data_IF_754408287771
#
_entry.id   IF_754408287771
#
_cell.length_a   1.000
_cell.length_b   1.000
_cell.length_c   1.000
_cell.angle_alpha   90.00
_cell.angle_beta   90.00
_cell.angle_gamma   90.00
#
_symmetry.space_group_name_H-M   'P 1'
#
loop_
_entity.id
_entity.type
_entity.pdbx_description
1 polymer ?
#
# COMPACT_ATOMS: atom_id res chain seq x y z
N UNK A 1 -9.92 19.81 -22.55
CA UNK A 1 -8.92 19.45 -23.00
C UNK A 1 -7.84 20.38 -22.66
N UNK A 2 -6.85 20.16 -21.69
CA UNK A 2 -5.26 20.43 -21.27
C UNK A 2 -4.27 19.58 -21.33
N UNK A 3 -3.98 19.21 -22.21
CA UNK A 3 -3.02 18.29 -22.60
C UNK A 3 -1.76 18.54 -22.73
N UNK A 4 -1.07 19.67 -21.67
CA UNK A 4 0.47 20.29 -21.62
C UNK A 4 0.88 18.73 -20.92
N UNK A 5 1.76 18.04 -21.35
CA UNK A 5 2.51 16.94 -20.71
C UNK A 5 3.34 17.60 -18.81
N UNK A 6 3.53 17.30 -18.22
CA UNK A 6 4.73 17.22 -17.25
C UNK A 6 5.61 18.68 -17.36
N UNK A 7 5.90 19.18 -18.43
CA UNK A 7 7.04 20.04 -18.50
C UNK A 7 6.06 21.40 -19.05
N UNK A 8 4.80 21.24 -18.16
CA UNK A 8 3.95 22.70 -18.20
C UNK A 8 4.32 24.10 -17.78
N UNK A 9 4.69 25.02 -18.53
CA UNK A 9 6.04 26.45 -17.78
C UNK A 9 4.76 26.86 -16.56
N UNK A 10 3.55 26.78 -16.07
CA UNK A 10 2.96 26.73 -15.12
C UNK A 10 3.05 25.98 -13.62
N UNK A 11 3.26 24.49 -13.81
CA UNK A 11 3.44 23.67 -12.69
C UNK A 11 5.28 23.79 -12.17
N UNK A 12 5.89 23.97 -13.34
CA UNK A 12 7.45 24.18 -13.26
C UNK A 12 8.01 25.39 -12.55
N UNK A 13 7.72 27.14 -13.09
CA UNK A 13 7.93 27.91 -12.89
C UNK A 13 7.01 28.69 -11.82
N UNK A 14 5.29 28.73 -11.93
CA UNK A 14 4.41 29.65 -10.73
C UNK A 14 4.66 28.71 -9.55
N UNK A 15 4.25 26.94 -9.99
CA UNK A 15 4.23 26.14 -8.56
C UNK A 15 5.50 25.51 -8.35
N UNK A 16 6.06 25.22 -9.08
CA UNK A 16 7.55 24.44 -7.92
C UNK A 16 8.49 25.72 -7.57
N UNK A 17 8.55 26.25 -8.65
CA UNK A 17 9.86 27.56 -8.59
C UNK A 17 9.51 28.67 -7.98
N UNK A 18 7.94 29.02 -8.06
CA UNK A 18 7.05 30.00 -7.22
C UNK A 18 7.02 29.75 -5.84
N UNK A 19 5.78 29.05 -6.02
CA UNK A 19 4.84 28.67 -4.50
C UNK A 19 6.06 27.77 -3.44
N UNK A 20 6.03 26.61 -3.93
CA UNK A 20 6.88 25.81 -2.97
C UNK A 20 8.35 26.06 -3.32
N UNK A 21 8.86 26.87 -3.68
CA UNK A 21 10.18 27.95 -3.69
C UNK A 21 11.67 26.69 -3.92
N UNK A 22 11.16 25.74 -4.63
CA UNK A 22 12.27 24.87 -4.98
C UNK A 22 13.53 25.47 -5.24
N UNK A 23 14.76 24.82 -4.68
CA UNK A 23 16.17 25.62 -5.02
C UNK A 23 16.42 24.61 -5.44
N UNK A 24 16.33 23.60 -5.94
CA UNK A 24 17.22 22.14 -6.15
C UNK A 24 16.66 22.17 -7.86
N UNK A 25 17.63 21.05 -7.86
CA UNK A 25 17.37 20.12 -9.15
C UNK A 25 15.85 19.69 -10.00
N UNK A 26 15.67 19.91 -10.96
CA UNK A 26 14.50 19.37 -10.94
C UNK A 26 14.91 18.16 -12.42
N UNK A 27 14.46 17.07 -12.40
CA UNK A 27 15.20 15.89 -13.25
C UNK A 27 13.77 15.44 -14.00
N UNK A 28 13.64 15.14 -15.32
CA UNK A 28 12.44 14.53 -15.68
C UNK A 28 12.44 12.85 -15.83
N UNK A 29 11.38 12.03 -15.88
CA UNK A 29 11.35 10.90 -15.90
C UNK A 29 12.21 10.47 -17.23
N UNK A 30 12.96 9.27 -17.37
CA UNK A 30 12.95 8.73 -18.56
C UNK A 30 12.02 8.30 -19.13
N UNK A 31 11.54 8.53 -20.60
CA UNK A 31 12.05 9.08 -21.49
C UNK A 31 12.46 10.82 -21.74
N UNK A 32 13.19 11.13 -20.87
CA UNK A 32 13.74 12.50 -20.65
C UNK A 32 15.63 11.78 -20.21
N UNK A 33 16.21 11.90 -21.52
CA UNK A 33 17.41 12.03 -21.91
C UNK A 33 18.92 10.97 -21.39
N UNK A 34 19.25 10.08 -22.44
CA UNK A 34 20.45 9.65 -21.96
C UNK A 34 21.32 9.63 -21.19
N UNK A 35 21.28 10.18 -19.98
CA UNK A 35 21.72 10.76 -18.92
C UNK A 35 22.82 9.72 -17.93
N UNK A 36 21.90 8.51 -18.06
CA UNK A 36 22.24 7.40 -17.35
C UNK A 36 23.86 6.47 -17.78
N UNK A 37 24.06 6.63 -18.82
CA UNK A 37 24.81 6.03 -19.40
C UNK A 37 26.49 6.77 -19.49
N UNK A 38 26.41 7.90 -19.63
CA UNK A 38 27.81 8.54 -20.27
C UNK A 38 28.85 8.78 -18.79
N UNK A 39 27.91 9.27 -17.62
CA UNK A 39 28.73 10.48 -16.31
C UNK A 39 28.67 10.52 -15.20
N UNK A 40 27.98 9.39 -15.04
CA UNK A 40 27.69 9.09 -13.26
C UNK A 40 28.26 8.51 -11.81
N UNK A 41 29.56 7.84 -12.58
CA UNK A 41 30.41 7.58 -11.68
C UNK A 41 30.25 7.34 -9.89
N UNK A 42 29.01 6.85 -9.47
CA UNK A 42 28.80 7.25 -7.81
C UNK A 42 29.27 6.32 -7.30
N UNK A 43 29.91 5.25 -7.21
CA UNK A 43 30.47 4.61 -6.26
C UNK A 43 32.29 3.72 -6.52
N UNK A 44 33.14 3.52 -5.75
CA UNK A 44 34.19 3.04 -6.63
C UNK A 44 34.29 1.17 -6.43
N UNK A 45 32.99 0.65 -6.70
CA UNK A 45 33.19 -0.85 -6.42
C UNK A 45 31.78 -0.98 -5.85
N UNK A 46 30.88 -1.96 -7.08
CA UNK A 46 29.99 -2.57 -6.69
C UNK A 46 29.58 -3.32 -5.67
N UNK A 47 30.53 -3.90 -5.21
CA UNK A 47 30.62 -4.78 -3.22
C UNK A 47 30.10 -3.81 -2.27
N UNK A 48 30.75 -2.64 -2.25
CA UNK A 48 30.21 -1.74 -1.45
C UNK A 48 28.97 -0.67 -0.89
N UNK A 49 28.15 -1.22 -2.57
CA UNK A 49 27.08 -0.49 -2.46
C UNK A 49 25.98 -1.48 -2.38
N UNK A 50 25.75 -2.53 -2.08
CA UNK A 50 25.05 -3.98 -1.92
C UNK A 50 25.47 -5.22 -1.02
N UNK A 51 26.09 -4.97 0.11
CA UNK A 51 26.47 -6.50 0.68
C UNK A 51 27.02 -6.59 2.36
N UNK A 52 26.25 -5.26 2.52
CA UNK A 52 26.83 -5.50 3.95
C UNK A 52 25.64 -6.50 5.05
N UNK A 53 26.62 -6.84 6.04
CA UNK A 53 25.72 -7.41 7.15
C UNK A 53 24.41 -6.63 7.72
N UNK A 54 24.76 -4.92 7.84
CA UNK A 54 23.73 -4.17 8.13
C UNK A 54 22.36 -4.01 7.49
N UNK A 55 22.74 -3.72 6.04
CA UNK A 55 22.09 -3.95 5.11
C UNK A 55 21.14 -4.80 4.75
N UNK A 56 21.23 -6.09 4.74
CA UNK A 56 20.33 -7.18 5.01
C UNK A 56 19.49 -7.62 6.18
N UNK A 57 20.11 -7.07 7.43
CA UNK A 57 19.34 -6.96 8.69
C UNK A 57 18.18 -5.81 8.44
N UNK A 58 18.42 -4.54 8.02
CA UNK A 58 17.34 -3.75 7.69
C UNK A 58 16.25 -3.83 6.59
N UNK A 59 16.73 -5.03 5.70
CA UNK A 59 15.90 -5.35 4.43
C UNK A 59 14.62 -6.21 4.84
N UNK A 60 15.65 -7.11 5.87
CA UNK A 60 14.69 -8.07 6.89
C UNK A 60 13.79 -7.43 7.79
N UNK A 61 14.02 -6.24 8.27
CA UNK A 61 13.19 -5.93 9.55
C UNK A 61 12.07 -4.69 8.39
N UNK A 62 12.68 -4.23 7.53
CA UNK A 62 11.47 -3.58 6.65
C UNK A 62 10.15 -4.52 6.54
N UNK A 63 10.61 -5.52 5.65
CA UNK A 63 10.22 -6.24 5.47
C UNK A 63 9.21 -7.11 6.85
N UNK A 64 9.64 -7.55 7.56
CA UNK A 64 9.12 -8.26 8.81
C UNK A 64 7.81 -7.00 9.17
N UNK A 65 8.08 -5.48 9.00
CA UNK A 65 7.36 -4.28 9.48
C UNK A 65 6.32 -4.13 8.48
N UNK A 66 6.67 -4.32 7.43
CA UNK A 66 6.11 -3.93 5.96
C UNK A 66 4.43 -5.48 5.33
N UNK A 67 4.66 -6.77 6.44
CA UNK A 67 3.81 -7.91 6.32
C UNK A 67 2.96 -7.17 6.71
N UNK A 68 1.58 -7.43 6.21
CA UNK A 68 0.36 -7.14 6.86
C UNK A 68 -0.94 -8.13 7.26
N UNK A 69 -0.78 -8.70 8.34
CA UNK A 69 -2.24 -9.49 8.54
C UNK A 69 -3.61 -8.88 8.15
N UNK A 70 -3.97 -9.46 7.16
CA UNK A 70 -5.45 -9.00 6.88
C UNK A 70 -6.50 -9.83 7.58
N UNK A 71 -6.89 -11.20 7.84
CA UNK A 71 -7.44 -11.90 8.49
C UNK A 71 -6.84 -13.44 9.42
N UNK A 72 -7.30 -13.40 10.35
CA UNK A 72 -6.54 -14.08 11.13
C UNK A 72 -7.76 -15.21 11.69
N UNK A 73 -8.66 -15.86 11.73
CA UNK A 73 -9.84 -16.63 11.91
C UNK A 73 -9.16 -17.38 12.74
N UNK A 74 -10.07 -18.09 13.71
CA UNK A 74 -9.88 -19.27 15.01
C UNK A 74 -8.44 -19.31 15.32
N UNK A 75 -7.89 -18.17 15.20
CA UNK A 75 -6.54 -18.22 16.16
C UNK A 75 -5.53 -19.19 14.89
N UNK A 76 -5.89 -19.52 14.15
CA UNK A 76 -4.96 -20.25 13.12
C UNK A 76 -3.48 -19.34 12.81
N UNK A 77 -2.95 -18.34 13.53
CA UNK A 77 -2.12 -18.05 13.63
C UNK A 77 -1.57 -17.58 14.80
N UNK A 78 -0.14 -17.33 15.34
CA UNK A 78 0.54 -18.15 14.80
C UNK A 78 1.00 -19.81 14.78
N UNK A 79 2.01 -20.17 13.59
CA UNK A 79 2.02 -21.60 13.77
C UNK A 79 3.10 -22.21 14.54
N UNK A 80 2.68 -22.99 15.33
CA UNK A 80 3.42 -24.18 16.40
C UNK A 80 4.37 -24.74 15.23
N UNK A 81 5.61 -24.60 15.98
CA UNK A 81 6.40 -26.10 15.18
C UNK A 81 6.26 -27.15 15.72
N UNK A 82 5.42 -27.42 17.10
CA UNK A 82 5.21 -28.63 18.23
C UNK A 82 3.99 -29.42 16.89
N UNK A 83 2.98 -28.52 16.89
CA UNK A 83 2.07 -29.01 16.15
C UNK A 83 1.72 -29.25 14.56
N UNK A 84 2.78 -28.13 14.42
CA UNK A 84 2.64 -28.23 12.75
C UNK A 84 3.63 -28.48 12.05
N UNK A 85 4.46 -30.14 12.04
CA UNK A 85 5.29 -30.19 11.40
C UNK A 85 5.24 -30.67 10.38
N UNK A 86 4.69 -30.56 9.42
CA UNK A 86 4.46 -30.73 8.07
C UNK A 86 3.66 -29.48 7.53
N UNK A 87 4.37 -28.83 6.23
CA UNK A 87 3.64 -27.39 5.93
C UNK A 87 3.71 -27.82 4.35
N UNK A 88 2.56 -28.10 3.54
CA UNK A 88 2.94 -27.88 2.01
C UNK A 88 2.52 -26.45 1.84
N UNK A 89 3.66 -25.99 1.03
CA UNK A 89 3.68 -25.29 0.52
C UNK A 89 3.06 -25.02 -1.32
N UNK A 90 2.10 -23.98 -1.36
CA UNK A 90 1.98 -24.32 -3.06
C UNK A 90 1.44 -23.13 -3.30
N UNK A 91 1.96 -22.60 -4.80
CA UNK A 91 1.18 -21.31 -5.57
C UNK A 91 2.40 -20.98 -6.55
N UNK A 92 2.27 -20.41 -7.47
CA UNK A 92 3.23 -19.78 -8.39
C UNK A 92 4.45 -18.75 -7.40
N UNK A 93 4.14 -18.18 -6.48
CA UNK A 93 4.76 -17.33 -5.44
C UNK A 93 5.77 -18.45 -4.39
N UNK A 94 5.68 -19.49 -4.55
CA UNK A 94 6.07 -20.27 -3.31
C UNK A 94 7.66 -20.24 -3.29
N UNK A 95 8.32 -20.49 -4.69
CA UNK A 95 9.50 -20.61 -4.76
C UNK A 95 10.00 -19.60 -6.09
N UNK A 96 9.88 -18.22 -5.54
CA UNK A 96 10.00 -16.93 -6.16
C UNK A 96 11.43 -16.51 -6.06
N UNK A 97 12.57 -15.93 -6.67
CA UNK A 97 13.54 -14.91 -5.79
C UNK A 97 12.97 -13.46 -6.60
N UNK A 98 13.06 -13.59 -7.93
CA UNK A 98 12.96 -12.40 -8.56
C UNK A 98 11.64 -11.65 -8.56
N UNK A 99 10.57 -12.23 -8.41
CA UNK A 99 9.29 -11.86 -8.00
C UNK A 99 9.10 -11.04 -6.58
N UNK A 100 10.03 -11.46 -5.63
CA UNK A 100 10.19 -10.60 -4.54
C UNK A 100 10.77 -9.55 -4.57
N UNK A 101 11.28 -9.69 -4.89
CA UNK A 101 12.45 -7.97 -4.94
C UNK A 101 11.21 -6.98 -6.40
N UNK A 102 10.30 -7.30 -6.81
CA UNK A 102 9.48 -6.32 -7.69
C UNK A 102 10.14 -5.62 -9.08
N UNK A 103 9.94 -4.73 -8.98
CA UNK A 103 10.20 -3.95 -10.36
C UNK A 103 11.09 -2.99 -10.28
N UNK A 104 12.44 -2.59 -10.75
CA UNK A 104 13.42 -1.47 -10.59
C UNK A 104 14.12 -1.71 -9.64
N UNK A 105 14.55 -3.01 -9.96
CA UNK A 105 15.50 -3.97 -8.99
C UNK A 105 16.81 -4.06 -9.59
N UNK A 106 17.97 -4.42 -9.27
CA UNK A 106 19.55 -4.38 -9.93
C UNK A 106 20.21 -6.04 -9.97
N UNK A 107 19.49 -6.93 -10.65
CA UNK A 107 20.88 -7.51 -11.64
C UNK A 107 19.84 -7.60 -12.84
N UNK A 108 20.64 -6.97 -14.19
CA UNK A 108 20.18 -6.63 -15.33
C UNK A 108 20.36 -8.10 -16.04
N UNK A 109 19.14 -8.67 -16.37
CA UNK A 109 19.76 -9.86 -17.10
C UNK A 109 19.22 -9.85 -18.52
N UNK A 110 18.99 -8.88 -18.89
CA UNK A 110 19.08 -8.22 -20.27
C UNK A 110 18.09 -6.89 -20.71
N UNK A 111 18.55 -6.31 -22.18
CA UNK A 111 18.55 -4.82 -22.17
C UNK A 111 17.23 -5.10 -22.67
N UNK A 112 16.05 -4.19 -22.27
CA UNK A 112 14.91 -4.09 -23.27
C UNK A 112 14.74 -2.47 -23.63
N UNK A 113 14.62 -2.68 -25.12
CA UNK A 113 14.60 -1.72 -26.18
C UNK A 113 13.31 -0.44 -25.60
N UNK A 114 13.61 0.90 -25.79
CA UNK A 114 12.41 1.94 -25.92
C UNK A 114 11.03 1.35 -26.16
N UNK A 115 11.10 0.35 -27.57
CA UNK A 115 9.83 -0.12 -28.01
C UNK A 115 9.01 -1.25 -27.33
N UNK A 116 9.93 -2.06 -26.91
CA UNK A 116 9.47 -2.90 -25.47
C UNK A 116 9.00 -2.62 -24.55
N UNK A 117 9.97 -1.35 -23.81
CA UNK A 117 9.46 -0.32 -22.34
C UNK A 117 8.10 0.27 -22.73
N UNK A 118 7.83 0.73 -23.68
CA UNK A 118 6.44 1.23 -24.44
C UNK A 118 5.65 0.39 -24.53
N UNK A 119 5.85 -0.81 -25.06
CA UNK A 119 4.68 -1.91 -24.76
C UNK A 119 4.51 -2.73 -24.26
N UNK A 120 5.34 -2.53 -23.03
CA UNK A 120 5.02 -3.74 -21.40
C UNK A 120 4.16 -2.10 -20.08
N UNK A 121 3.66 -1.36 -20.69
CA UNK A 121 2.72 -0.52 -19.77
C UNK A 121 1.31 -0.92 -20.15
N UNK A 122 1.41 -2.20 -19.28
CA UNK A 122 -0.30 -2.77 -19.17
C UNK A 122 -0.52 -2.66 -17.90
N UNK A 123 -1.64 -1.31 -17.72
CA UNK A 123 -2.91 -1.48 -16.60
C UNK A 123 -3.41 -3.02 -16.46
N UNK A 124 -3.38 -3.11 -15.02
CA UNK A 124 -4.34 -4.33 -15.05
C UNK A 124 -5.36 -3.85 -15.65
N UNK A 125 -6.53 -4.75 -16.17
CA UNK A 125 -8.06 -4.86 -16.70
C UNK A 125 -9.32 -5.23 -15.85
N UNK A 126 -8.17 -5.66 -14.29
CA UNK A 126 -9.31 -6.20 -13.41
C UNK A 126 -8.04 -6.11 -11.65
N UNK A 127 -8.95 -6.22 -11.26
CA UNK A 127 -8.43 -6.74 -9.79
C UNK A 127 -8.49 -8.12 -9.13
N UNK A 128 -9.08 -8.50 -10.00
CA UNK A 128 -9.18 -10.53 -9.73
C UNK A 128 -7.49 -11.03 -9.95
N UNK A 129 -7.32 -12.47 -8.85
CA UNK A 129 -6.28 -12.98 -9.06
C UNK A 129 -5.63 -13.45 -10.72
N UNK A 130 -4.92 -13.33 -11.20
CA UNK A 130 -4.66 -13.69 -12.90
C UNK A 130 -4.56 -15.23 -12.61
N UNK A 131 -5.35 -15.81 -13.87
CA UNK A 131 -5.28 -17.02 -14.28
C UNK A 131 -6.46 -17.56 -13.27
N UNK A 132 -5.89 -19.35 -13.63
CA UNK A 132 -6.67 -20.10 -12.46
C UNK A 132 -6.17 -20.13 -10.93
N UNK A 133 -5.16 -18.57 -10.50
CA UNK A 133 -5.20 -18.55 -9.40
C UNK A 133 -6.02 -19.00 -8.22
N UNK A 134 -7.28 -18.26 -8.52
CA UNK A 134 -8.56 -18.45 -7.44
C UNK A 134 -8.74 -19.85 -7.27
N UNK A 135 -9.03 -20.22 -8.48
CA UNK A 135 -9.28 -22.06 -8.74
C UNK A 135 -8.52 -22.87 -7.80
N UNK A 136 -7.30 -22.50 -7.79
CA UNK A 136 -6.44 -22.83 -7.52
C UNK A 136 -6.12 -23.29 -5.44
N UNK A 137 -6.32 -21.59 -4.78
CA UNK A 137 -6.46 -21.63 -3.67
C UNK A 137 -7.61 -22.48 -3.78
N UNK A 138 -9.00 -21.95 -4.06
CA UNK A 138 -10.26 -22.98 -3.73
C UNK A 138 -9.94 -24.17 -3.35
N UNK A 139 -8.92 -25.15 -4.63
CA UNK A 139 -9.03 -26.83 -4.70
C UNK A 139 -7.87 -26.39 -3.27
N UNK A 140 -6.80 -26.42 -2.93
CA UNK A 140 -6.02 -26.54 -1.74
C UNK A 140 -6.93 -26.25 -0.49
N UNK A 141 -7.37 -25.31 -0.49
CA UNK A 141 -8.62 -24.89 0.61
C UNK A 141 -9.54 -26.57 0.93
N UNK A 142 -9.68 -26.45 -0.17
CA UNK A 142 -10.60 -27.86 0.04
C UNK A 142 -10.17 -29.32 0.31
N UNK A 143 -8.89 -29.28 -0.57
CA UNK A 143 -8.14 -30.55 0.22
C UNK A 143 -7.18 -30.35 1.29
N UNK A 144 -7.16 -29.39 2.01
CA UNK A 144 -6.56 -29.17 3.13
C UNK A 144 -7.39 -30.03 4.48
N UNK A 145 -6.69 -30.73 5.28
CA UNK A 145 -7.10 -31.05 6.24
C UNK A 145 -7.21 -29.65 7.30
N UNK A 146 -6.62 -28.91 7.82
CA UNK A 146 -6.34 -27.74 8.41
C UNK A 146 -7.37 -26.23 7.85
N UNK A 147 -6.61 -25.42 9.03
CA UNK A 147 -7.27 -24.03 8.45
C UNK A 147 -5.55 -23.94 7.33
N UNK A 148 -6.05 -23.00 5.94
CA UNK A 148 -5.02 -22.64 5.30
C UNK A 148 -4.56 -21.40 5.13
N UNK A 149 -2.82 -21.01 5.14
CA UNK A 149 -2.95 -19.66 5.21
C UNK A 149 -2.89 -19.45 3.56
N UNK A 150 -3.47 -17.95 3.16
CA UNK A 150 -2.94 -17.75 1.82
C UNK A 150 -1.95 -16.13 2.42
N UNK A 151 -1.12 -16.45 1.27
CA UNK A 151 -0.05 -15.19 1.20
C UNK A 151 0.01 -14.57 -0.44
N UNK A 152 -0.57 -13.42 -0.46
CA UNK A 152 -0.55 -12.70 -1.20
C UNK A 152 0.55 -11.70 -1.64
N UNK A 153 1.42 -12.07 -2.72
CA UNK A 153 2.59 -11.24 -3.13
C UNK A 153 2.21 -10.55 -4.17
N UNK A 154 2.09 -9.21 -4.38
CA UNK A 154 1.55 -8.06 -5.33
C UNK A 154 1.87 -6.55 -5.00
N UNK A 155 1.87 -5.89 -5.96
CA UNK A 155 2.30 -4.60 -5.46
C UNK A 155 0.71 -3.87 -5.05
N UNK A 156 0.05 -3.97 -6.21
CA UNK A 156 -1.29 -3.27 -5.81
C UNK A 156 -2.88 -4.43 -5.24
N UNK A 157 -3.59 -3.85 -5.14
CA UNK A 157 -4.89 -4.70 -4.56
C UNK A 157 -5.48 -5.59 -5.44
N UNK A 158 -5.52 -6.79 -4.49
CA UNK A 158 -6.65 -7.42 -5.00
C UNK A 158 -8.15 -8.31 -4.87
N UNK A 159 -8.80 -8.26 -5.42
CA UNK A 159 -9.97 -8.60 -4.73
C UNK A 159 -10.06 -10.46 -4.27
N UNK A 160 -9.87 -10.10 -2.90
CA UNK A 160 -10.21 -11.70 -2.44
C UNK A 160 -11.40 -12.26 -1.63
N UNK A 161 -12.06 -11.24 -1.82
CA UNK A 161 -13.77 -11.67 -1.63
C UNK A 161 -13.87 -13.10 -1.37
N UNK A 162 -13.30 -13.76 -2.39
CA UNK A 162 -13.55 -15.53 -2.48
C UNK A 162 -12.84 -16.08 -1.17
N UNK A 163 -11.39 -15.48 -1.29
CA UNK A 163 -10.78 -16.11 0.29
C UNK A 163 -11.35 -15.83 1.64
N UNK A 164 -11.41 -14.41 1.60
CA UNK A 164 -11.88 -13.97 2.96
C UNK A 164 -13.25 -14.64 3.22
N UNK A 165 -13.93 -14.61 2.45
CA UNK A 165 -15.38 -15.28 2.76
C UNK A 165 -15.41 -16.82 3.07
N UNK A 166 -14.23 -17.63 2.79
CA UNK A 166 -14.02 -18.69 2.48
C UNK A 166 -13.92 -19.22 3.96
N UNK A 167 -14.20 -20.48 4.66
CA UNK A 167 -14.20 -20.44 6.16
C UNK A 167 -12.83 -21.64 6.13
N UNK A 168 -12.61 -22.27 5.05
CA UNK A 168 -11.26 -22.95 5.02
C UNK A 168 -9.86 -21.86 5.07
N UNK A 169 -9.94 -20.78 5.10
CA UNK A 169 -9.26 -20.05 4.87
C UNK A 169 -9.09 -19.44 6.35
N UNK A 170 -7.77 -19.81 7.01
CA UNK A 170 -7.86 -19.46 8.38
C UNK A 170 -7.30 -17.72 8.11
N UNK A 171 -6.16 -17.45 7.37
CA UNK A 171 -5.45 -16.44 7.57
C UNK A 171 -5.13 -16.15 6.17
N UNK A 172 -5.08 -14.38 6.14
CA UNK A 172 -4.62 -14.05 4.62
C UNK A 172 -3.19 -12.76 5.20
N UNK A 173 -2.17 -13.32 4.81
CA UNK A 173 -1.26 -12.05 4.56
C UNK A 173 -1.08 -11.07 3.24
N UNK A 174 -0.92 -10.35 2.95
CA UNK A 174 -0.38 -9.24 2.12
C UNK A 174 0.97 -9.03 2.39
N UNK A 175 2.53 -9.29 1.76
CA UNK A 175 3.62 -8.90 2.03
C UNK A 175 4.03 -8.03 0.87
N UNK A 176 3.49 -7.32 -0.35
CA UNK A 176 3.97 -6.72 -1.00
C UNK A 176 4.97 -7.67 -2.29
N UNK A 177 6.39 -6.80 -2.43
CA UNK A 177 7.49 -6.80 -2.55
C UNK A 177 8.28 -6.97 -1.63
N UNK A 178 8.58 -8.48 -0.77
CA UNK A 178 9.33 -7.86 0.38
C UNK A 178 11.02 -8.04 0.40
N UNK A 179 11.46 -7.86 -0.54
CA UNK A 179 12.96 -8.09 -1.40
C UNK A 179 13.85 -9.31 -0.80
N UNK A 180 15.03 -8.93 -1.10
CA UNK A 180 15.86 -10.37 -0.74
C UNK A 180 15.90 -10.57 0.55
N UNK A 181 15.15 -10.55 1.78
CA UNK A 181 15.13 -11.60 2.93
C UNK A 181 13.58 -11.59 3.11
N UNK A 182 12.64 -11.66 2.05
CA UNK A 182 11.34 -11.45 1.92
C UNK A 182 10.70 -12.88 2.76
N UNK A 183 11.75 -14.08 1.99
CA UNK A 183 10.90 -15.62 2.39
C UNK A 183 11.22 -15.70 3.77
N UNK A 184 12.69 -14.73 4.55
CA UNK A 184 12.72 -15.01 6.12
C UNK A 184 11.35 -14.42 6.33
N UNK A 185 11.58 -12.88 6.28
CA UNK A 185 10.56 -12.32 7.10
C UNK A 185 8.75 -12.84 6.93
N UNK A 186 8.60 -13.21 6.22
CA UNK A 186 7.07 -14.76 5.67
C UNK A 186 7.43 -15.97 6.79
N UNK A 187 8.54 -16.06 7.21
CA UNK A 187 8.43 -17.14 7.82
C UNK A 187 8.43 -16.68 9.20
N UNK A 188 9.39 -15.85 9.61
CA UNK A 188 8.93 -15.17 10.83
C UNK A 188 7.93 -14.79 11.68
N UNK A 189 7.01 -13.81 10.77
CA UNK A 189 5.45 -13.68 10.64
C UNK A 189 4.79 -14.90 10.97
N UNK A 190 4.62 -16.08 10.42
CA UNK A 190 3.88 -17.48 10.36
C UNK A 190 3.82 -18.28 11.41
N UNK A 191 5.65 -17.92 12.06
CA UNK A 191 5.49 -19.26 13.12
C UNK A 191 5.76 -18.26 14.59
N UNK A 192 5.61 -16.55 14.47
CA UNK A 192 5.15 -15.89 15.30
C UNK A 192 6.59 -15.26 16.20
N UNK A 193 8.13 -15.86 15.56
CA UNK A 193 9.34 -15.07 15.57
C UNK A 193 9.36 -13.63 16.02
N UNK A 194 7.72 -12.47 14.56
CA UNK A 194 8.06 -11.54 14.81
C UNK A 194 6.43 -11.24 14.38
N UNK A 195 5.70 -10.42 15.49
CA UNK A 195 4.69 -9.79 15.45
C UNK A 195 4.12 -8.75 13.95
N UNK A 196 3.44 -8.79 13.24
CA UNK A 196 3.11 -8.31 12.25
C UNK A 196 2.55 -7.01 12.86
N UNK A 197 3.03 -5.81 12.26
CA UNK A 197 2.63 -4.58 12.32
C UNK A 197 2.18 -3.85 11.38
N UNK A 198 2.40 -3.94 10.31
CA UNK A 198 2.10 -3.73 9.21
C UNK A 198 0.77 -2.94 8.59
N UNK A 199 0.43 -1.97 8.16
CA UNK A 199 -0.99 -1.04 7.62
C UNK A 199 -1.16 -1.21 6.09
N UNK A 200 -2.67 -1.23 5.43
CA UNK A 200 -2.40 -1.46 4.24
C UNK A 200 -2.64 0.22 3.67
N UNK A 201 -1.45 0.50 2.66
CA UNK A 201 -1.48 2.26 2.55
C UNK A 201 -2.31 1.77 1.21
N UNK A 202 -3.05 1.10 1.15
CA UNK A 202 -4.08 1.44 -0.05
C UNK A 202 -5.29 0.54 -0.01
N UNK A 203 -6.35 1.16 -0.09
CA UNK A 203 -8.29 0.54 -0.06
C UNK A 203 -7.88 -0.57 -1.25
N UNK A 204 -8.54 -1.90 -1.03
CA UNK A 204 -8.74 -2.82 -1.24
C UNK A 204 -10.01 -3.03 -1.81
N UNK A 205 -10.33 -2.77 -3.05
CA UNK A 205 -11.72 -2.60 -3.75
C UNK A 205 -12.39 -4.05 -4.40
N UNK A 206 -13.35 -4.44 -4.05
CA UNK A 206 -14.26 -5.07 -4.97
C UNK A 206 -14.09 -5.08 -6.67
N UNK A 207 -14.29 -5.94 -7.59
CA UNK A 207 -13.69 -5.92 -8.80
C UNK A 207 -14.54 -5.17 -9.63
N UNK A 208 -16.17 -5.21 -9.28
CA UNK A 208 -17.25 -4.38 -9.81
C UNK A 208 -16.96 -2.80 -9.37
N UNK A 209 -15.79 -2.41 -8.69
CA UNK A 209 -15.08 -0.89 -8.26
C UNK A 209 -14.49 -0.76 -10.03
N UNK A 210 -13.68 -0.86 -10.48
CA UNK A 210 -13.40 -1.06 -11.92
C UNK A 210 -14.01 -0.93 -12.78
N UNK A 211 -15.11 -1.22 -12.51
CA UNK A 211 -16.35 -1.61 -13.83
C UNK A 211 -16.82 0.04 -13.85
N UNK A 212 -16.73 0.35 -12.61
CA UNK A 212 -17.64 2.03 -12.53
C UNK A 212 -16.67 3.05 -12.37
N UNK A 213 -15.57 2.93 -13.04
CA UNK A 213 -14.66 3.58 -12.82
C UNK A 213 -13.82 3.87 -13.89
N UNK A 214 -13.72 4.98 -14.94
CA UNK A 214 -13.01 5.29 -16.29
C UNK A 214 -11.87 5.63 -15.55
N UNK A 215 -9.96 4.91 -15.54
CA UNK A 215 -9.36 5.04 -15.09
C UNK A 215 -8.16 6.46 -15.20
N UNK A 216 -8.59 7.17 -17.03
CA UNK A 216 -8.83 8.18 -16.78
C UNK A 216 -9.86 9.39 -16.35
N UNK A 217 -10.72 9.23 -15.58
CA UNK A 217 -11.09 9.88 -15.17
C UNK A 217 -10.30 10.27 -13.30
N UNK A 218 -10.09 11.63 -13.41
CA UNK A 218 -9.43 12.19 -12.51
C UNK A 218 -9.70 12.39 -11.36
N UNK A 219 -11.20 12.92 -11.66
CA UNK A 219 -12.10 13.06 -9.94
C UNK A 219 -11.85 12.32 -9.14
N UNK A 220 -11.84 13.07 -7.66
CA UNK A 220 -11.61 11.98 -6.76
C UNK A 220 -12.83 12.54 -5.87
N UNK A 221 -13.74 13.12 -5.73
CA UNK A 221 -14.79 13.00 -5.36
C UNK A 221 -16.49 12.23 -5.71
N UNK A 222 -17.38 11.23 -5.11
CA UNK A 222 -17.86 10.52 -5.73
C UNK A 222 -19.01 11.86 -6.66
N UNK A 223 -19.76 11.40 -7.55
CA UNK A 223 -20.49 11.54 -8.12
C UNK A 223 -21.76 11.01 -8.94
N UNK A 224 -22.41 11.47 -10.14
CA UNK A 224 -23.54 10.61 -10.65
C UNK A 224 -22.73 9.30 -11.31
N UNK A 225 -23.13 8.32 -10.98
CA UNK A 225 -23.02 6.81 -11.58
C UNK A 225 -20.96 7.24 -11.36
N UNK A 226 -20.50 7.87 -10.67
CA UNK A 226 -19.18 8.13 -9.89
C UNK A 226 -18.93 7.35 -9.01
N UNK A 227 -18.16 6.45 -8.57
CA UNK A 227 -17.91 6.09 -7.06
C UNK A 227 -17.20 6.85 -6.18
N UNK A 228 -16.50 7.74 -6.69
CA UNK A 228 -15.32 8.91 -5.73
C UNK A 228 -13.92 7.16 -5.53
N UNK A 229 -12.77 8.22 -5.67
CA UNK A 229 -11.75 7.16 -5.29
C UNK A 229 -10.58 7.25 -3.89
N UNK A 230 -10.37 6.54 -3.48
CA UNK A 230 -9.27 6.35 -2.42
C UNK A 230 -10.81 6.14 -0.75
N UNK A 231 -9.74 5.71 0.15
CA UNK A 231 -10.32 6.01 1.56
C UNK A 231 -11.19 7.15 1.92
N UNK A 232 -10.86 8.46 1.38
CA UNK A 232 -11.42 9.56 1.73
C UNK A 232 -12.99 10.01 0.99
N UNK A 233 -12.85 9.66 -0.32
CA UNK A 233 -14.06 9.73 -1.01
C UNK A 233 -14.70 8.69 -1.34
N UNK A 234 -14.17 7.44 -1.34
CA UNK A 234 -15.33 6.50 -1.76
C UNK A 234 -16.32 5.85 -0.76
N UNK A 235 -17.34 5.48 -0.62
CA UNK A 235 -18.11 5.50 0.01
C UNK A 235 -18.68 3.87 -0.41
N UNK A 236 -18.31 3.21 -1.26
CA UNK A 236 -18.97 1.85 -1.81
C UNK A 236 -17.90 0.75 -0.80
N UNK A 237 -18.40 -0.77 -0.73
CA UNK A 237 -18.14 -1.53 0.08
C UNK A 237 -16.35 -1.43 -0.33
N UNK A 238 -15.70 -2.31 0.55
CA UNK A 238 -14.48 -1.95 0.61
C UNK A 238 -13.98 -3.61 0.61
N UNK A 239 -12.87 -4.44 0.29
CA UNK A 239 -12.57 -5.99 1.19
C UNK A 239 -12.02 -5.85 2.01
N UNK A 240 -10.76 -4.53 1.95
CA UNK A 240 -10.40 -4.20 3.27
C UNK A 240 -10.04 -2.75 2.71
N UNK A 241 -10.36 -1.83 4.41
CA UNK A 241 -9.81 -0.54 4.37
C UNK A 241 -8.43 -0.39 4.09
N UNK A 242 -8.19 1.29 4.33
CA UNK A 242 -7.28 1.66 3.79
C UNK A 242 -6.88 1.95 5.75
N UNK A 243 -5.44 1.75 5.45
CA UNK A 243 -5.32 1.82 7.14
C UNK A 243 -5.38 0.13 8.33
N UNK A 244 -5.93 -0.38 7.11
CA UNK A 244 -6.11 -2.10 7.97
C UNK A 244 -4.93 -3.07 8.15
N UNK A 245 -4.89 -3.36 9.55
CA UNK A 245 -3.68 -4.81 9.60
C UNK A 245 -3.81 -5.36 10.99
N UNK A 246 -3.75 -6.53 10.82
CA UNK A 246 -3.93 -6.76 12.21
C UNK A 246 -2.34 -7.25 12.96
N UNK A 247 -2.33 -7.97 14.14
CA UNK A 247 -1.32 -8.02 15.10
C UNK A 247 -1.98 -9.37 15.73
N UNK A 248 -0.82 -9.89 16.43
CA UNK A 248 -1.37 -11.67 17.09
C UNK A 248 -1.64 -11.06 18.57
N UNK A 249 -1.32 -9.66 19.37
CA UNK A 249 -2.04 -9.09 20.25
C UNK A 249 -3.28 -8.32 19.84
N UNK A 250 -4.16 -8.00 21.28
CA UNK A 250 -5.21 -6.84 20.95
C UNK A 250 -4.78 -5.39 21.82
N UNK A 251 -4.82 -4.54 21.09
CA UNK A 251 -4.68 -2.86 22.02
C UNK A 251 -6.17 -2.63 22.28
N UNK A 252 -6.21 -1.63 23.53
CA UNK A 252 -6.96 -1.25 24.20
C UNK A 252 -6.42 0.56 23.94
N UNK A 253 -7.13 1.28 23.33
CA UNK A 253 -7.10 2.56 23.12
C UNK A 253 -7.51 3.59 24.29
N UNK A 254 -7.30 4.63 24.96
CA UNK A 254 -8.00 5.68 25.57
C UNK A 254 -7.43 6.28 25.86
N UNK A 255 -8.66 7.62 25.03
CA UNK A 255 -7.90 9.34 25.14
C UNK A 255 -7.81 9.46 27.12
N UNK A 256 -6.89 9.89 27.04
CA UNK A 256 -6.69 10.16 28.30
C UNK A 256 -7.12 11.25 28.48
N UNK A 257 -6.51 12.75 28.02
CA UNK A 257 -7.08 13.91 27.78
C UNK A 257 -7.36 14.38 26.75
N UNK A 258 -8.42 15.16 26.08
CA UNK A 258 -8.75 15.60 24.90
C UNK A 258 -8.97 17.20 25.15
N UNK A 259 -7.82 17.93 24.24
CA UNK A 259 -8.05 19.50 24.45
C UNK A 259 -9.61 19.82 24.26
N UNK A 260 -9.78 20.69 25.07
CA UNK A 260 -11.66 21.49 25.18
C UNK A 260 -11.52 22.31 24.31
N UNK A 261 -10.19 22.89 23.49
CA UNK A 261 -10.29 24.00 22.68
C UNK A 261 -9.34 23.46 21.61
N UNK A 262 -9.37 23.04 19.99
CA UNK A 262 -8.40 23.02 19.07
C UNK A 262 -8.37 24.66 18.12
N UNK A 263 -7.56 24.96 17.95
CA UNK A 263 -7.23 26.33 17.28
C UNK A 263 -7.41 25.72 16.31
N UNK A 264 -7.60 26.34 15.28
CA UNK A 264 -7.29 25.74 13.69
C UNK A 264 -6.77 27.05 13.34
N UNK A 265 -5.45 27.45 12.97
CA UNK A 265 -5.37 28.44 12.02
C UNK A 265 -5.69 28.63 11.03
N UNK A 266 -6.69 29.57 10.48
CA UNK A 266 -7.12 29.96 9.23
C UNK A 266 -6.12 30.44 8.24
N UNK A 267 -5.45 29.94 7.38
CA UNK A 267 -4.85 30.60 6.38
C UNK A 267 -5.79 31.12 5.37
N UNK A 268 -5.95 32.74 5.50
CA UNK A 268 -6.56 32.66 4.73
C UNK A 268 -5.88 33.01 3.06
N UNK A 269 -6.28 32.08 1.97
CA UNK A 269 -5.70 31.77 1.04
C UNK A 269 -6.28 33.36 -0.13
N UNK A 270 -6.38 34.28 0.79
CA UNK A 270 -6.92 35.57 -0.01
C UNK A 270 -5.58 36.73 0.17
N UNK A 271 -4.82 36.84 -1.08
CA UNK A 271 -4.04 37.55 -1.48
C UNK A 271 -4.66 38.78 -1.84
N UNK A 272 -5.22 40.16 -1.34
CA UNK A 272 -6.20 40.69 -1.47
C UNK A 272 -5.86 42.01 -0.29
N UNK A 273 -5.06 43.15 -0.86
CA UNK A 273 -4.47 44.54 -0.29
C UNK A 273 -5.60 44.94 0.56
N UNK A 274 -5.36 45.19 1.23
CA UNK A 274 -6.27 46.36 2.45
C UNK A 274 -7.49 45.45 3.02
N UNK A 275 -7.86 44.61 4.04
CA UNK A 275 -8.44 44.97 4.81
C UNK A 275 -8.24 44.50 6.47
N UNK A 276 -8.90 45.31 7.65
CA UNK A 276 -8.77 44.94 9.02
C UNK A 276 -8.91 43.21 9.06
N UNK A 277 -7.58 43.21 10.37
CA UNK A 277 -6.92 42.21 10.66
C UNK A 277 -8.93 41.68 11.35
N UNK A 278 -9.23 40.30 11.06
CA UNK A 278 -10.57 39.85 11.89
C UNK A 278 -9.90 38.85 12.74
N UNK A 279 -9.70 38.90 14.25
CA UNK A 279 -8.88 38.21 14.85
C UNK A 279 -10.05 37.02 15.45
N UNK A 280 -10.89 36.15 14.07
CA UNK A 280 -12.15 35.73 14.41
C UNK A 280 -11.53 34.13 14.58
N UNK A 281 -11.08 33.65 15.80
CA UNK A 281 -10.82 31.77 16.12
C UNK A 281 -12.55 31.86 16.72
N UNK A 282 -12.85 30.79 15.42
CA UNK A 282 -13.93 29.81 15.32
C UNK A 282 -13.68 29.11 17.02
N UNK A 283 -14.56 29.43 17.55
CA UNK A 283 -14.69 28.40 18.87
C UNK A 283 -15.28 27.32 18.54
N UNK A 284 -14.92 25.95 18.56
CA UNK A 284 -16.00 24.78 18.09
C UNK A 284 -16.55 24.43 19.84
N UNK A 285 -16.96 24.74 20.39
CA UNK A 285 -17.61 23.95 21.54
C UNK A 285 -18.03 22.47 20.94
N UNK A 286 -17.73 21.41 21.56
CA UNK A 286 -18.45 20.27 21.78
C UNK A 286 -18.98 19.69 22.76
N UNK A 287 -20.05 19.30 22.78
CA UNK A 287 -20.99 18.79 23.94
C UNK A 287 -21.00 17.58 23.74
N UNK A 288 -20.24 17.12 25.11
CA UNK A 288 -20.26 15.54 25.27
C UNK A 288 -22.01 14.38 26.24
N UNK A 289 -22.34 14.30 24.34
CA UNK A 289 -23.79 13.74 24.24
C UNK A 289 -23.68 12.44 25.57
N UNK A 290 -22.84 11.90 25.89
CA UNK A 290 -22.65 10.63 27.19
C UNK A 290 -23.71 11.07 28.47
N UNK A 291 -23.91 12.30 28.73
CA UNK A 291 -24.75 12.44 29.78
C UNK A 291 -26.22 12.83 29.33
N UNK A 292 -26.74 12.59 28.33
CA UNK A 292 -28.29 12.93 27.90
C UNK A 292 -29.24 11.61 27.39
N UNK A 293 -28.50 10.44 27.78
CA UNK A 293 -28.64 9.35 27.77
C UNK A 293 -28.86 8.69 29.40
N UNK A 294 -29.79 9.77 30.44
CA UNK A 294 -30.92 9.21 31.33
C UNK A 294 -31.89 7.86 31.04
N UNK A 295 -31.43 6.77 30.85
CA UNK A 295 -32.97 5.98 30.63
C UNK A 295 -33.20 5.49 31.65
N UNK A 296 -34.56 6.01 31.93
CA UNK A 296 -35.84 5.32 32.66
C UNK A 296 -36.19 3.72 31.85
#
# INVERSE_FOLDING_TARGET
MESLPCADPDLLLNTIRGQWKLNGYIVSDCDSVGVFYDEQHYTKTPEEASGGRNLKRLALEAARQGIVLLQNNGHSLPLSTVRHRTIAVIGPNSDVTVTMIGNYAGVACGYTTPLQGIGRIRDRTGLLLPGHQQELVSRVARASRGPTILVLMSGGPIDVSFAKNDPKIGAIFWVGYPGQAGGTAIADVLFGTTNPGGKLPMTWYPQDYVSKLPMTNMAMRAGRGYPGRTYRFYKGPVVFPFGHGLSYTTFAHTLVQAPTSVSVPLTSLSATTNSTILSGAVRVSTTDCHSLLTWC
#
